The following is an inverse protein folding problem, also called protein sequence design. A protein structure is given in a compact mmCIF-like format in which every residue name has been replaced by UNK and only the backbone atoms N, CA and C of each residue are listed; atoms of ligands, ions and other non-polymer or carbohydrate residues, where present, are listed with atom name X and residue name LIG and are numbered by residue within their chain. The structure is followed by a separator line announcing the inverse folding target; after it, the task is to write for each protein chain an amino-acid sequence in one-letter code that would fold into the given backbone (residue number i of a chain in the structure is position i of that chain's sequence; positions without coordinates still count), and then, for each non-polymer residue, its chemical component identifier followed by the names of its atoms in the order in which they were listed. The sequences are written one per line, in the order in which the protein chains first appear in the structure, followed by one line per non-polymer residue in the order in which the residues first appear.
data_IF_415432845121
#
_entry.id   IF_415432845121
#
_cell.length_a   1.000
_cell.length_b   1.000
_cell.length_c   1.000
_cell.angle_alpha   90.00
_cell.angle_beta   90.00
_cell.angle_gamma   90.00
#
_symmetry.space_group_name_H-M   'P 1'
#
loop_
_entity.id
_entity.type
_entity.pdbx_description
1 polymer ?
#
# COMPACT_ATOMS: atom_id res chain seq x y z
N UNK A 1 -27.07 -3.51 10.96
CA UNK A 1 -26.83 -2.45 9.90
C UNK A 1 -25.63 -1.59 10.78
N UNK A 2 -24.31 -1.52 10.37
CA UNK A 2 -23.23 -1.12 10.81
C UNK A 2 -23.88 0.84 10.53
N UNK A 3 -23.58 1.54 11.30
CA UNK A 3 -23.81 2.96 11.48
C UNK A 3 -23.44 3.49 10.34
N UNK A 4 -23.55 4.76 9.91
CA UNK A 4 -23.20 5.42 8.80
C UNK A 4 -21.76 5.79 8.99
N UNK A 5 -21.27 6.78 10.83
CA UNK A 5 -20.42 6.90 11.33
C UNK A 5 -19.30 5.62 11.65
N UNK A 6 -19.24 4.78 11.80
CA UNK A 6 -18.37 3.60 11.59
C UNK A 6 -18.08 3.36 10.32
N UNK A 7 -18.99 3.08 8.94
CA UNK A 7 -17.98 3.18 7.62
C UNK A 7 -17.41 4.13 7.37
N UNK A 8 -17.64 5.54 7.87
CA UNK A 8 -16.66 6.79 7.54
C UNK A 8 -15.70 6.08 8.08
N UNK A 9 -15.48 6.16 9.18
CA UNK A 9 -14.15 5.59 10.22
C UNK A 9 -13.64 4.74 9.73
N UNK A 10 -14.53 3.45 9.40
CA UNK A 10 -13.14 2.77 8.42
C UNK A 10 -12.40 3.07 6.80
N UNK A 11 -13.66 3.81 6.50
CA UNK A 11 -12.78 4.06 5.03
C UNK A 11 -11.90 5.27 5.08
N UNK A 12 -11.62 6.14 6.09
CA UNK A 12 -10.65 6.85 6.55
C UNK A 12 -9.27 6.21 6.72
N UNK A 13 -9.22 5.22 7.77
CA UNK A 13 -8.24 4.46 8.32
C UNK A 13 -7.98 3.36 7.06
N UNK A 14 -8.54 3.02 6.33
CA UNK A 14 -7.96 2.31 5.16
C UNK A 14 -7.57 3.28 4.37
N UNK A 15 -7.81 4.67 3.56
CA UNK A 15 -7.31 5.50 3.16
C UNK A 15 -6.02 6.11 3.65
N UNK A 16 -5.83 6.07 5.19
CA UNK A 16 -4.63 5.95 5.86
C UNK A 16 -3.18 5.03 5.36
N UNK A 17 -4.05 3.43 5.61
CA UNK A 17 -3.47 2.51 5.40
C UNK A 17 -2.83 2.44 4.07
N UNK A 18 -3.27 2.93 2.86
CA UNK A 18 -2.93 3.09 1.33
C UNK A 18 -2.20 4.23 1.77
N UNK A 19 -2.16 5.61 1.77
CA UNK A 19 -1.01 6.09 2.31
C UNK A 19 0.35 5.89 2.58
N UNK A 20 0.23 5.27 3.77
CA UNK A 20 1.79 4.75 4.33
C UNK A 20 2.02 3.64 3.78
N UNK A 21 1.36 2.50 2.89
CA UNK A 21 1.77 1.32 2.09
C UNK A 21 2.38 1.86 1.03
N UNK A 22 1.86 3.59 -0.04
CA UNK A 22 2.77 3.79 -1.12
C UNK A 22 4.10 4.48 -0.01
N UNK A 23 3.81 5.04 0.68
CA UNK A 23 5.25 6.08 1.65
C UNK A 23 6.22 4.80 1.48
N UNK A 24 5.95 3.93 2.19
CA UNK A 24 6.69 2.62 2.72
C UNK A 24 7.12 1.67 1.03
N UNK A 25 6.51 2.21 0.49
CA UNK A 25 6.89 1.30 -0.80
C UNK A 25 8.39 2.67 -1.84
N UNK A 26 8.39 3.54 -1.63
CA UNK A 26 9.03 4.81 -1.52
C UNK A 26 10.58 4.65 -0.95
N UNK A 27 10.53 4.01 0.19
CA UNK A 27 11.19 4.52 1.44
C UNK A 27 12.59 3.56 1.15
N UNK A 28 13.58 4.35 1.42
CA UNK A 28 14.87 3.44 1.06
C UNK A 28 15.44 2.58 2.57
N UNK A 29 15.07 2.57 3.68
CA UNK A 29 15.17 1.82 4.89
C UNK A 29 14.27 0.41 4.97
N UNK A 30 13.99 -0.31 3.88
CA UNK A 30 14.21 -1.51 4.02
C UNK A 30 14.70 -2.39 4.87
N UNK A 31 16.42 -2.18 4.58
CA UNK A 31 17.49 -3.21 4.47
C UNK A 31 18.54 -2.46 5.02
N UNK A 32 19.18 -2.37 6.08
CA UNK A 32 20.51 -1.60 6.77
C UNK A 32 21.65 -2.73 6.83
N UNK A 33 22.28 -2.85 5.79
CA UNK A 33 23.82 -3.18 6.13
C UNK A 33 24.68 -2.44 6.79
N UNK A 34 25.65 -2.59 8.00
CA UNK A 34 26.54 -1.49 8.24
C UNK A 34 28.49 -2.48 8.84
N UNK A 35 29.14 -2.03 8.13
CA UNK A 35 30.30 -2.34 7.87
C UNK A 35 31.33 -1.46 8.31
N UNK A 36 31.86 -1.11 9.75
CA UNK A 36 31.91 -0.31 10.49
C UNK A 36 31.34 1.11 10.20
N UNK A 37 32.20 1.90 9.54
CA UNK A 37 31.47 3.44 9.13
C UNK A 37 30.87 3.54 7.90
N UNK A 38 31.13 2.40 6.84
CA UNK A 38 30.24 2.31 6.24
C UNK A 38 28.82 1.64 6.40
N UNK A 39 27.87 2.32 5.96
CA UNK A 39 26.44 1.86 5.38
C UNK A 39 25.61 1.83 4.61
N UNK A 40 24.80 0.79 4.28
CA UNK A 40 24.46 0.69 2.59
C UNK A 40 22.85 0.67 3.54
N UNK A 41 21.83 1.61 2.80
CA UNK A 41 20.74 1.35 2.94
C UNK A 41 19.94 0.59 1.65
N UNK A 42 19.68 -0.14 1.42
CA UNK A 42 18.51 -1.03 0.42
C UNK A 42 17.28 -0.29 0.25
N UNK A 43 16.70 0.34 -0.29
CA UNK A 43 15.06 0.50 -0.79
C UNK A 43 14.58 -0.10 -1.46
N UNK A 44 13.09 -0.12 -1.96
CA UNK A 44 12.65 -0.51 -3.08
C UNK A 44 12.79 -0.20 -4.64
N UNK A 45 13.44 0.74 -4.65
CA UNK A 45 13.30 1.03 -5.97
C UNK A 45 14.98 2.06 -6.05
N UNK A 46 15.29 2.59 -4.76
CA UNK A 46 16.92 3.14 -4.95
C UNK A 46 17.57 2.96 -3.74
N UNK A 47 18.98 2.44 -3.51
CA UNK A 47 19.92 1.92 -2.65
C UNK A 47 20.84 3.71 -2.44
N UNK A 48 21.15 3.60 -1.01
CA UNK A 48 22.23 4.71 -0.87
C UNK A 48 23.16 4.09 0.37
N UNK A 49 24.16 4.52 0.12
CA UNK A 49 25.45 4.17 0.59
C UNK A 49 26.08 5.75 1.43
N UNK A 50 26.08 5.28 2.64
CA UNK A 50 26.88 6.07 3.26
C UNK A 50 28.31 5.84 3.92
N UNK A 51 29.19 6.14 3.38
CA UNK A 51 30.62 6.53 3.71
C UNK A 51 30.79 7.69 4.17
N UNK A 52 32.40 8.37 3.46
CA UNK A 52 32.52 9.72 4.26
C UNK A 52 31.69 10.27 3.17
N UNK A 53 30.76 10.64 2.12
CA UNK A 53 30.39 10.98 1.24
C UNK A 53 28.58 10.11 1.21
N UNK A 54 27.90 10.88 1.42
CA UNK A 54 26.21 9.61 0.93
C UNK A 54 25.95 9.93 -1.01
N UNK A 55 25.94 9.02 -1.23
CA UNK A 55 25.46 8.54 -2.55
C UNK A 55 24.49 7.61 -2.89
N UNK A 56 23.13 8.18 -3.70
CA UNK A 56 22.13 7.41 -3.81
C UNK A 56 22.16 6.58 -5.25
N UNK A 57 21.91 5.79 -5.54
CA UNK A 57 21.72 5.49 -7.25
C UNK A 57 20.55 4.38 -7.22
N UNK A 58 19.77 4.77 -8.22
CA UNK A 58 18.50 4.21 -8.99
C UNK A 58 18.80 2.69 -9.42
N UNK A 59 18.42 1.41 -8.72
CA UNK A 59 18.75 0.61 -9.29
C UNK A 59 18.21 0.65 -10.96
N UNK A 60 19.24 0.49 -12.06
CA UNK A 60 19.27 0.34 -13.48
C UNK A 60 18.95 -1.06 -14.17
N UNK A 61 19.39 -2.49 -13.53
CA UNK A 61 18.53 -3.10 -13.72
C UNK A 61 17.74 -3.56 -12.16
N UNK A 62 16.44 -3.73 -12.78
CA UNK A 62 15.30 -4.44 -12.15
C UNK A 62 15.78 -6.47 -11.52
N UNK A 63 16.65 -6.58 -12.44
CA UNK A 63 17.55 -7.73 -11.96
C UNK A 63 18.43 -7.84 -11.61
N UNK A 64 19.23 -6.91 -10.92
CA UNK A 64 20.19 -6.86 -10.57
C UNK A 64 20.31 -6.62 -9.04
N UNK A 65 18.59 -6.73 -8.52
CA UNK A 65 18.62 -7.20 -6.72
C UNK A 65 18.15 -8.20 -6.25
N UNK A 66 18.93 -8.14 -5.23
CA UNK A 66 17.98 -9.37 -4.33
C UNK A 66 16.65 -10.04 -4.81
N UNK A 67 16.70 -11.05 -4.80
CA UNK A 67 14.98 -11.99 -5.26
C UNK A 67 14.44 -11.83 -4.20
N UNK A 68 14.67 -11.52 -2.50
CA UNK A 68 14.10 -10.91 -1.42
C UNK A 68 13.13 -9.60 -1.53
N UNK A 69 13.84 -8.71 -2.66
CA UNK A 69 14.04 -7.33 -2.78
C UNK A 69 12.45 -7.59 -4.11
N UNK A 70 13.00 -8.11 -4.92
CA UNK A 70 12.33 -8.37 -6.25
C UNK A 70 10.77 -8.98 -5.62
N UNK A 71 10.57 -9.57 -5.22
CA UNK A 71 9.44 -10.58 -4.25
C UNK A 71 8.80 -9.39 -3.49
N UNK A 72 9.19 -8.62 -2.77
CA UNK A 72 8.73 -7.62 -2.26
C UNK A 72 8.06 -6.49 -3.00
N UNK A 73 9.04 -6.53 -3.96
CA UNK A 73 8.31 -4.97 -5.14
C UNK A 73 6.93 -5.11 -5.50
N UNK A 74 6.62 -6.89 -5.87
CA UNK A 74 5.69 -7.25 -6.66
C UNK A 74 4.54 -7.69 -5.29
N UNK A 75 4.76 -7.69 -4.13
CA UNK A 75 3.98 -8.13 -3.27
C UNK A 75 2.88 -6.69 -2.66
N UNK A 76 4.17 -5.57 -2.46
CA UNK A 76 4.09 -3.77 -2.04
C UNK A 76 2.65 -3.55 -3.37
N UNK A 77 3.20 -3.50 -4.56
CA UNK A 77 2.25 -3.13 -6.30
C UNK A 77 1.11 -4.03 -5.58
N UNK A 78 1.35 -5.53 -5.89
CA UNK A 78 -0.10 -5.65 -5.92
C UNK A 78 -1.15 -5.06 -4.48
N UNK A 79 -0.69 -5.24 -3.67
CA UNK A 79 -1.61 -5.13 -2.23
C UNK A 79 -1.72 -3.16 -2.44
N UNK A 80 -0.92 -2.74 -3.25
CA UNK A 80 -1.56 -1.25 -3.67
C UNK A 80 -2.79 -1.63 -4.43
N UNK A 81 -2.84 -2.29 -5.66
CA UNK A 81 -3.79 -2.47 -6.33
C UNK A 81 -5.11 -3.02 -5.81
N UNK A 82 -5.35 -4.24 -5.13
CA UNK A 82 -6.02 -4.89 -4.51
C UNK A 82 -6.55 -4.04 -3.48
N UNK A 83 -6.05 -3.06 -2.17
CA UNK A 83 -6.52 -2.18 -1.68
C UNK A 83 -6.93 -0.79 -2.50
N UNK A 84 -6.51 -0.56 -3.43
CA UNK A 84 -7.67 0.43 -4.31
C UNK A 84 -8.46 0.26 -4.66
N UNK A 85 -8.52 -1.09 -5.24
CA UNK A 85 -10.15 -1.56 -5.69
C UNK A 85 -11.10 -1.86 -4.62
N UNK A 86 -10.35 -2.43 -3.24
CA UNK A 86 -11.42 -1.99 -2.44
C UNK A 86 -12.02 -0.77 -1.67
N UNK A 87 -11.24 0.34 -2.15
CA UNK A 87 -11.80 1.59 -1.83
C UNK A 87 -12.34 2.21 -2.68
N UNK A 88 -12.09 1.39 -3.76
CA UNK A 88 -13.44 1.75 -4.65
C UNK A 88 -15.35 0.94 -5.11
N UNK A 89 -14.57 -0.08 -4.68
CA UNK A 89 -15.71 -0.95 -3.93
C UNK A 89 -16.35 -0.53 -3.10
N UNK A 90 -15.80 -0.12 -1.71
CA UNK A 90 -16.03 0.70 -0.44
C UNK A 90 -17.07 1.83 -0.82
N UNK A 91 -16.48 2.82 -1.41
CA UNK A 91 -17.18 4.06 -1.79
C UNK A 91 -18.93 3.98 -2.57
N UNK A 92 -18.20 3.19 -3.75
CA UNK A 92 -19.41 2.44 -4.50
C UNK A 92 -21.04 1.60 -3.14
N UNK A 93 -20.33 1.37 -2.07
CA UNK A 93 -21.27 0.69 -1.21
C UNK A 93 -21.80 1.31 -0.15
N UNK A 94 -21.08 2.52 0.47
CA UNK A 94 -21.42 3.48 1.39
C UNK A 94 -22.70 3.99 1.24
N UNK A 95 -23.30 3.84 2.54
CA UNK A 95 -24.67 4.73 2.12
C UNK A 95 -25.07 5.95 1.51
N UNK A 96 -23.82 6.77 1.74
CA UNK A 96 -23.36 8.85 1.70
C UNK A 96 -23.62 8.34 0.06
N UNK A 97 -23.34 7.35 -0.70
CA UNK A 97 -23.02 7.76 -1.92
C UNK A 97 -24.50 7.16 -2.94
N UNK A 98 -25.03 8.01 -3.73
CA UNK A 98 -26.35 7.66 -4.21
C UNK A 98 -26.19 6.41 -5.37
N UNK A 99 -25.03 5.92 -5.61
CA UNK A 99 -25.08 4.95 -6.69
C UNK A 99 -25.45 3.39 -5.75
N UNK A 100 -26.56 2.91 -7.00
CA UNK A 100 -27.51 1.20 -6.64
C UNK A 100 -28.33 1.50 -5.27
N UNK A 101 -28.93 2.76 -5.42
CA UNK A 101 -29.98 2.89 -4.02
C UNK A 101 -31.31 2.05 -4.81
N UNK A 102 -31.62 1.62 -6.09
CA UNK A 102 -32.82 1.20 -6.52
C UNK A 102 -32.17 -0.64 -5.80
N UNK A 103 -31.08 -1.27 -5.33
CA UNK A 103 -30.46 -2.09 -4.82
C UNK A 103 -29.82 -2.49 -4.01
N UNK A 104 -30.45 -2.09 -2.57
CA UNK A 104 -29.88 -2.08 -1.75
C UNK A 104 -28.82 -3.53 -0.67
N UNK A 105 -29.48 -4.70 -1.22
CA UNK A 105 -28.73 -5.89 -1.05
C UNK A 105 -27.28 -5.87 -1.49
N UNK A 106 -27.58 -5.45 -3.23
CA UNK A 106 -25.98 -5.19 -3.85
C UNK A 106 -25.80 -4.44 -3.30
N UNK A 107 -25.71 -3.29 -3.06
CA UNK A 107 -25.09 -1.83 -2.49
C UNK A 107 -24.64 -2.50 -0.88
N UNK A 108 -24.99 -3.17 0.22
CA UNK A 108 -24.62 -3.71 1.04
C UNK A 108 -23.63 -4.80 0.72
N UNK A 109 -24.06 -5.92 -0.19
CA UNK A 109 -22.88 -6.83 -0.91
C UNK A 109 -21.24 -6.13 -0.89
N UNK A 110 -21.55 -5.37 -2.27
CA UNK A 110 -20.29 -4.69 -2.68
C UNK A 110 -19.47 -4.05 -1.55
N UNK A 111 -20.17 -3.27 -0.39
CA UNK A 111 -19.64 -2.50 0.71
C UNK A 111 -18.66 -3.42 1.32
N UNK A 112 -19.07 -4.82 1.99
CA UNK A 112 -18.84 -6.48 2.38
C UNK A 112 -17.47 -6.81 1.72
N UNK A 113 -17.80 -6.77 0.49
CA UNK A 113 -16.38 -7.01 -0.16
C UNK A 113 -15.25 -6.40 -0.30
N UNK A 114 -15.81 -4.84 -0.56
CA UNK A 114 -14.65 -4.13 -0.51
C UNK A 114 -13.75 -3.80 1.02
N UNK A 115 -14.74 -4.26 1.97
CA UNK A 115 -14.10 -4.54 3.75
C UNK A 115 -13.63 -5.91 3.17
N UNK A 116 -13.90 -6.80 3.18
CA UNK A 116 -13.03 -8.05 2.80
C UNK A 116 -11.28 -7.81 2.23
N UNK A 117 -11.48 -7.42 0.63
CA UNK A 117 -10.39 -7.23 0.05
C UNK A 117 -9.54 -6.47 0.85
N UNK A 118 -9.62 -5.22 1.60
CA UNK A 118 -9.23 -4.45 2.59
C UNK A 118 -8.36 -5.11 3.55
N UNK A 119 -8.84 -6.44 3.82
CA UNK A 119 -8.42 -6.91 5.07
C UNK A 119 -7.51 -8.14 4.56
N UNK A 120 -7.20 -8.12 2.99
CA UNK A 120 -5.97 -9.17 2.79
C UNK A 120 -5.45 -8.30 2.20
#
# INVERSE_FOLDING_TARGET
MASSGLQIVGFLLALSGLSATIAATFMVEWTMESQGNHKIYEGLWMGCSVDEKTICDTHDSLFKVSEDIQVTRSVMLLSIILTGSGLLMSILGMKCTRFLDEKIETKARTAVTGGIILIV
#
